data_IF_991664702242
#
_entry.id   IF_991664702242
#
_cell.length_a   1.000
_cell.length_b   1.000
_cell.length_c   1.000
_cell.angle_alpha   90.00
_cell.angle_beta   90.00
_cell.angle_gamma   90.00
#
_symmetry.space_group_name_H-M   'P 1'
#
loop_
_entity.id
_entity.type
_entity.pdbx_description
1 polymer ?
#
# COMPACT_ATOMS: atom_id res chain seq x y z
N UNK A 1 6.23 -15.10 -18.04
CA UNK A 1 6.05 -15.63 -16.52
C UNK A 1 7.58 -15.87 -16.27
N UNK A 2 7.96 -17.00 -17.30
CA UNK A 2 9.66 -17.03 -17.30
C UNK A 2 10.57 -15.54 -16.55
N UNK A 3 9.64 -14.76 -17.73
CA UNK A 3 10.96 -13.30 -17.47
C UNK A 3 10.98 -12.61 -15.57
N UNK A 4 9.50 -12.62 -15.41
CA UNK A 4 8.78 -11.92 -13.95
C UNK A 4 9.69 -12.73 -12.57
N UNK A 5 10.09 -13.75 -13.23
CA UNK A 5 10.52 -14.83 -12.27
C UNK A 5 12.57 -14.70 -12.09
N UNK A 6 12.72 -14.58 -13.47
CA UNK A 6 14.07 -14.73 -13.51
C UNK A 6 14.59 -13.00 -13.09
N UNK A 7 13.77 -11.64 -13.46
CA UNK A 7 13.90 -10.57 -12.61
C UNK A 7 14.20 -10.57 -10.99
N UNK A 8 13.27 -11.48 -10.11
CA UNK A 8 13.03 -11.43 -8.75
C UNK A 8 14.54 -12.39 -8.25
N UNK A 9 14.35 -13.37 -8.96
CA UNK A 9 15.69 -13.89 -8.60
C UNK A 9 16.96 -13.37 -8.69
N UNK A 10 17.38 -12.57 -9.60
CA UNK A 10 18.26 -11.82 -9.83
C UNK A 10 18.14 -10.33 -8.92
N UNK A 11 16.81 -10.30 -8.23
CA UNK A 11 16.71 -8.79 -7.79
C UNK A 11 17.56 -9.80 -6.14
N UNK A 12 17.35 -11.37 -5.90
CA UNK A 12 17.17 -11.53 -4.32
C UNK A 12 18.44 -12.16 -4.60
N UNK A 13 19.42 -12.31 -5.85
CA UNK A 13 20.84 -12.37 -6.03
C UNK A 13 21.85 -11.05 -5.63
N UNK A 14 20.97 -10.27 -6.09
CA UNK A 14 22.18 -8.73 -5.82
C UNK A 14 21.70 -8.35 -4.30
N UNK A 15 20.53 -8.82 -3.60
CA UNK A 15 20.04 -7.58 -2.72
C UNK A 15 19.97 -8.48 -0.87
N UNK A 16 19.95 -9.91 -1.26
CA UNK A 16 19.38 -10.98 -0.24
C UNK A 16 18.50 -11.65 -0.43
N UNK A 17 18.07 -12.09 0.23
CA UNK A 17 16.59 -12.59 0.14
C UNK A 17 15.60 -11.91 1.24
N UNK A 18 14.82 -11.03 0.67
CA UNK A 18 13.46 -10.05 1.37
C UNK A 18 13.55 -10.95 3.07
N UNK A 19 13.17 -10.36 4.09
CA UNK A 19 12.93 -11.00 5.19
C UNK A 19 11.22 -10.51 5.23
N UNK A 20 10.80 -9.20 5.01
CA UNK A 20 9.25 -9.02 4.73
C UNK A 20 8.90 -9.42 3.64
N UNK A 21 7.68 -9.77 3.24
CA UNK A 21 6.40 -9.81 2.13
C UNK A 21 4.90 -8.96 2.83
N UNK A 22 5.43 -7.53 2.54
CA UNK A 22 4.02 -7.30 2.93
C UNK A 22 3.06 -6.37 1.89
N UNK A 23 1.80 -6.93 2.35
CA UNK A 23 0.73 -6.12 1.93
C UNK A 23 -0.24 -5.13 2.64
N UNK A 24 -0.54 -4.03 1.81
CA UNK A 24 -1.04 -2.85 1.98
C UNK A 24 -2.61 -3.39 1.36
N UNK A 25 -3.71 -3.07 1.91
CA UNK A 25 -5.12 -2.71 1.39
C UNK A 25 -5.60 -1.72 1.51
N UNK A 26 -6.76 -1.51 0.25
CA UNK A 26 -7.40 0.12 0.87
C UNK A 26 -8.63 -0.62 1.76
N UNK A 27 -8.89 0.42 2.92
CA UNK A 27 -10.87 -0.45 3.70
C UNK A 27 -11.53 0.84 3.41
N UNK A 28 -12.45 0.92 2.31
CA UNK A 28 -13.58 1.64 1.73
C UNK A 28 -14.43 2.41 3.00
N UNK A 29 -13.93 1.43 3.85
CA UNK A 29 -14.99 1.81 5.40
C UNK A 29 -14.30 2.64 6.23
N UNK A 30 -12.96 3.28 5.59
CA UNK A 30 -11.95 4.02 6.80
C UNK A 30 -12.74 5.80 6.93
N UNK A 31 -12.79 6.03 7.67
CA UNK A 31 -13.31 7.67 8.31
C UNK A 31 -12.66 8.72 7.80
N UNK A 32 -12.28 8.60 6.51
CA UNK A 32 -11.07 9.50 5.80
C UNK A 32 -12.29 9.42 4.34
N UNK A 33 -12.65 8.20 4.05
CA UNK A 33 -13.56 7.84 3.03
C UNK A 33 -14.86 8.23 3.26
N UNK A 34 -15.35 7.97 4.31
CA UNK A 34 -16.91 8.07 4.64
C UNK A 34 -17.45 9.38 4.69
N UNK A 35 -16.44 9.87 5.49
CA UNK A 35 -16.71 11.22 6.00
C UNK A 35 -16.55 12.60 4.77
N UNK A 36 -16.20 12.41 3.71
CA UNK A 36 -16.13 12.78 2.44
C UNK A 36 -16.93 12.21 1.23
N UNK A 37 -17.96 11.63 1.62
CA UNK A 37 -18.85 11.16 0.42
C UNK A 37 -20.25 11.98 0.40
N UNK A 38 -20.61 11.82 -0.49
CA UNK A 38 -22.05 13.12 -0.89
C UNK A 38 -23.20 12.32 -0.28
N UNK A 39 -23.96 12.72 0.15
CA UNK A 39 -25.43 12.02 0.54
C UNK A 39 -25.37 10.76 -0.78
N UNK A 40 -26.05 10.00 -0.60
CA UNK A 40 -26.36 8.75 -1.55
C UNK A 40 -24.85 7.84 -2.19
N UNK A 41 -24.02 8.60 -1.74
CA UNK A 41 -22.52 8.40 -2.61
C UNK A 41 -22.30 6.69 -2.22
N UNK A 42 -21.52 6.03 -2.68
CA UNK A 42 -21.21 4.36 -1.82
C UNK A 42 -19.38 5.02 -2.14
N UNK A 43 -18.52 4.29 -1.27
CA UNK A 43 -17.14 4.21 -1.58
C UNK A 43 -17.05 4.28 -2.94
N UNK A 44 -17.38 3.17 -3.61
CA UNK A 44 -16.96 2.41 -4.95
C UNK A 44 -17.08 3.75 -6.00
N UNK A 45 -18.02 4.23 -5.84
CA UNK A 45 -18.08 5.62 -6.78
C UNK A 45 -17.34 6.88 -6.87
N UNK A 46 -16.47 7.00 -5.47
CA UNK A 46 -15.10 8.01 -5.58
C UNK A 46 -14.11 7.44 -5.51
N UNK A 47 -13.77 6.60 -6.59
CA UNK A 47 -12.25 6.02 -6.55
C UNK A 47 -11.12 7.32 -6.57
N UNK A 48 -11.53 8.48 -7.01
CA UNK A 48 -10.71 9.96 -6.37
C UNK A 48 -10.07 9.93 -5.06
N UNK A 49 -11.11 9.73 -4.34
CA UNK A 49 -11.36 8.90 -2.73
C UNK A 49 -10.54 8.29 -2.21
N UNK A 50 -11.11 7.22 -2.37
CA UNK A 50 -10.67 5.90 -1.89
C UNK A 50 -8.50 5.91 -2.29
N UNK A 51 -8.25 6.55 -3.75
CA UNK A 51 -6.99 6.06 -3.98
C UNK A 51 -6.00 7.22 -3.30
N UNK A 52 -6.59 8.63 -2.98
CA UNK A 52 -6.06 9.38 -2.17
C UNK A 52 -5.40 8.68 -0.89
N UNK A 53 -6.72 8.66 -0.32
CA UNK A 53 -6.72 8.19 1.40
C UNK A 53 -5.56 6.97 1.42
N UNK A 54 -5.60 6.03 0.42
CA UNK A 54 -4.82 4.65 0.20
C UNK A 54 -3.42 5.42 0.36
N UNK A 55 -2.95 6.32 -0.46
CA UNK A 55 -1.83 6.74 -0.93
C UNK A 55 -1.07 7.49 0.45
N UNK A 56 -2.18 8.46 1.16
CA UNK A 56 -1.70 8.76 2.26
C UNK A 56 -1.27 7.69 3.08
N UNK A 57 -1.76 7.17 3.50
CA UNK A 57 -1.17 5.89 4.39
C UNK A 57 -0.44 4.99 4.05
N UNK A 58 -0.30 4.70 2.70
CA UNK A 58 0.61 3.83 2.17
C UNK A 58 2.07 4.70 2.48
N UNK A 59 2.06 6.40 2.51
CA UNK A 59 3.50 6.99 2.41
C UNK A 59 3.38 6.86 4.21
N UNK A 60 2.24 7.06 4.82
CA UNK A 60 2.61 7.28 6.32
C UNK A 60 3.17 5.73 6.79
N UNK A 61 3.08 4.43 6.53
CA UNK A 61 3.59 3.31 7.00
C UNK A 61 4.93 3.18 6.11
N UNK A 62 5.33 3.57 5.13
CA UNK A 62 6.32 3.55 4.51
C UNK A 62 7.74 4.04 5.49
N UNK A 63 7.19 5.55 5.61
CA UNK A 63 7.75 6.38 6.44
C UNK A 63 8.08 5.77 7.78
N UNK A 64 7.50 4.98 8.30
CA UNK A 64 7.20 4.35 9.41
C UNK A 64 7.80 3.40 9.34
N UNK A 65 8.05 2.37 8.33
CA UNK A 65 9.09 1.69 7.77
C UNK A 65 10.62 1.56 7.78
N UNK A 66 10.92 2.77 6.87
CA UNK A 66 11.95 3.06 6.52
C UNK A 66 12.76 4.32 7.15
N UNK A 67 12.00 4.65 8.33
CA UNK A 67 12.68 5.89 9.10
C UNK A 67 12.46 6.07 10.66
N UNK A 68 10.90 5.07 10.68
CA UNK A 68 10.64 4.81 12.47
C UNK A 68 11.43 3.80 13.31
N UNK A 69 12.36 2.74 12.75
CA UNK A 69 13.25 1.96 13.06
C UNK A 69 12.51 0.87 13.83
N UNK A 70 11.07 0.64 13.58
CA UNK A 70 10.34 -0.45 13.87
C UNK A 70 10.46 -2.02 13.59
N UNK A 71 11.27 -2.01 12.70
CA UNK A 71 11.91 -3.32 12.51
C UNK A 71 13.29 -3.15 12.95
N UNK A 72 13.83 -4.09 13.93
CA UNK A 72 15.33 -3.83 15.16
C UNK A 72 16.54 -3.45 14.35
#
# INVERSE_FOLDING_TARGET
MHERTQDALTYVRKHGRPDLFITFTCNPNWEEITAHLLEEQSPDQRHDLIARVFHLKLKKMMQLFTSGNIFG
#
